data_IF_117229713747
#
_entry.id   IF_117229713747
#
_cell.length_a   1.000
_cell.length_b   1.000
_cell.length_c   1.000
_cell.angle_alpha   90.00
_cell.angle_beta   90.00
_cell.angle_gamma   90.00
#
_symmetry.space_group_name_H-M   'P 1'
#
loop_
_entity.id
_entity.type
_entity.pdbx_description
1 polymer ?
#
# COMPACT_ATOMS: atom_id res chain seq x y z
N UNK A 1 2.41 76.33 -34.75
CA UNK A 1 1.03 76.05 -34.10
C UNK A 1 1.86 74.40 -34.11
N UNK A 2 2.16 74.30 -33.02
CA UNK A 2 3.09 72.82 -32.86
C UNK A 2 1.77 71.63 -32.40
N UNK A 3 2.07 70.18 -32.49
CA UNK A 3 1.05 69.06 -32.31
C UNK A 3 1.65 68.76 -30.97
N UNK A 4 0.58 68.77 -29.87
CA UNK A 4 1.21 67.89 -28.84
C UNK A 4 1.14 66.32 -28.91
N UNK A 5 1.85 66.46 -28.07
CA UNK A 5 2.28 64.75 -27.67
C UNK A 5 1.14 64.29 -26.63
N UNK A 6 0.84 62.58 -27.34
CA UNK A 6 -0.11 61.70 -27.04
C UNK A 6 -0.18 61.09 -25.60
N UNK A 7 -0.70 61.36 -24.75
CA UNK A 7 -0.96 60.63 -23.11
C UNK A 7 -0.04 59.65 -22.99
N UNK A 8 0.25 59.85 -22.19
CA UNK A 8 1.25 58.16 -21.33
C UNK A 8 -0.11 57.69 -20.42
N UNK A 9 -0.28 56.36 -21.07
CA UNK A 9 -1.16 55.30 -20.59
C UNK A 9 -0.48 55.13 -19.03
N UNK A 10 -1.49 55.40 -17.67
CA UNK A 10 -1.07 54.66 -16.36
C UNK A 10 -1.46 52.98 -17.06
N UNK A 11 0.10 52.39 -16.83
CA UNK A 11 0.52 50.98 -16.23
C UNK A 11 -0.22 50.53 -15.56
N UNK A 12 -1.43 49.85 -15.27
CA UNK A 12 -2.18 48.98 -14.28
C UNK A 12 -1.66 47.86 -14.53
N UNK A 13 -0.76 47.89 -12.85
CA UNK A 13 0.07 46.50 -12.60
C UNK A 13 -1.55 46.00 -11.41
N UNK A 14 -1.63 45.63 -12.38
CA UNK A 14 -2.38 44.07 -12.10
C UNK A 14 -1.85 42.67 -11.56
N UNK A 15 -1.36 42.69 -9.91
CA UNK A 15 -0.38 42.04 -9.61
C UNK A 15 -1.57 40.75 -9.68
N UNK A 16 -1.30 39.81 -10.26
CA UNK A 16 -2.09 38.91 -10.53
C UNK A 16 -1.24 38.14 -9.08
N UNK A 17 -2.72 37.87 -8.46
CA UNK A 17 -2.75 36.99 -7.08
C UNK A 17 -2.79 35.04 -8.03
N UNK A 18 -0.95 35.23 -7.61
CA UNK A 18 -1.39 33.52 -8.63
C UNK A 18 -2.18 32.72 -7.15
N UNK A 19 -2.76 31.72 -7.28
CA UNK A 19 -3.14 31.09 -5.95
C UNK A 19 -2.15 30.42 -6.00
N UNK A 20 -1.81 30.38 -4.63
CA UNK A 20 -1.19 29.14 -4.00
C UNK A 20 -1.35 27.95 -3.90
N UNK A 21 -1.23 27.16 -4.66
CA UNK A 21 -1.39 25.78 -5.49
C UNK A 21 -1.48 25.56 -4.08
N UNK A 22 -2.75 24.91 -3.72
CA UNK A 22 -3.58 23.76 -2.31
C UNK A 22 -2.21 22.51 -2.69
N UNK A 23 -1.36 22.38 -1.94
CA UNK A 23 -0.42 21.69 -1.74
C UNK A 23 -1.76 20.20 -1.31
N UNK A 24 -1.54 19.30 -1.97
CA UNK A 24 -2.51 18.28 -1.39
C UNK A 24 -1.75 17.71 -0.59
N UNK A 25 -2.11 17.63 0.77
CA UNK A 25 -1.66 17.49 2.05
C UNK A 25 -2.56 15.88 2.15
N UNK A 26 -1.59 14.88 1.25
CA UNK A 26 -2.52 13.76 2.20
C UNK A 26 -1.27 12.99 3.08
N UNK A 27 -2.65 13.21 4.29
CA UNK A 27 -2.12 13.07 5.54
C UNK A 27 -2.40 11.81 5.55
N UNK A 28 -0.94 10.72 5.63
CA UNK A 28 -0.49 9.52 5.74
C UNK A 28 -0.23 8.87 7.22
N UNK A 29 -1.31 8.90 8.34
CA UNK A 29 -0.82 8.09 9.45
C UNK A 29 -0.13 6.87 9.67
N UNK A 30 0.72 6.48 9.22
CA UNK A 30 1.10 5.17 9.75
C UNK A 30 1.60 4.84 10.93
N UNK A 31 0.86 4.21 11.60
CA UNK A 31 1.69 3.73 13.19
C UNK A 31 2.06 1.99 12.76
N UNK A 32 3.10 2.15 12.79
CA UNK A 32 3.67 0.89 13.43
C UNK A 32 4.21 0.68 14.63
N UNK A 33 3.62 -0.75 15.05
CA UNK A 33 3.67 -0.98 16.55
C UNK A 33 5.25 -2.11 16.43
N UNK A 34 6.13 -1.82 16.49
CA UNK A 34 7.48 -2.43 16.82
C UNK A 34 6.54 -4.09 17.55
N UNK A 35 6.18 -4.83 17.05
CA UNK A 35 6.04 -6.04 17.93
C UNK A 35 7.49 -6.56 18.15
N UNK A 36 8.22 -6.92 19.38
CA UNK A 36 9.24 -7.76 19.37
C UNK A 36 9.61 -8.79 18.85
N UNK A 37 10.62 -9.37 18.62
CA UNK A 37 11.55 -10.49 18.33
C UNK A 37 10.78 -11.21 19.50
N UNK A 38 10.36 -12.34 19.62
CA UNK A 38 10.27 -13.29 20.60
C UNK A 38 10.81 -14.44 20.81
N UNK A 39 12.17 -14.42 21.74
CA UNK A 39 12.59 -15.58 21.68
C UNK A 39 12.16 -16.33 22.78
N UNK A 40 12.25 -17.73 22.29
CA UNK A 40 11.63 -18.43 23.17
C UNK A 40 12.74 -19.35 23.84
N UNK A 41 12.73 -19.28 25.19
CA UNK A 41 13.93 -19.79 26.23
C UNK A 41 13.19 -21.14 26.15
N UNK A 42 14.41 -22.06 25.70
CA UNK A 42 13.99 -23.34 25.54
C UNK A 42 14.82 -23.75 26.53
N UNK A 43 14.35 -24.94 27.13
CA UNK A 43 15.28 -26.13 28.02
C UNK A 43 16.17 -26.91 27.89
N UNK A 44 16.34 -26.95 26.25
CA UNK A 44 17.28 -27.29 25.28
C UNK A 44 18.25 -26.15 24.84
N UNK A 45 19.37 -26.40 25.46
CA UNK A 45 20.78 -25.19 24.71
C UNK A 45 20.78 -25.56 23.34
N UNK A 46 20.25 -26.55 22.69
CA UNK A 46 20.66 -26.73 21.09
C UNK A 46 20.04 -26.20 20.93
N UNK A 47 18.27 -25.84 21.18
CA UNK A 47 17.50 -24.92 20.50
C UNK A 47 17.42 -23.67 20.52
N UNK A 48 16.98 -23.22 19.18
CA UNK A 48 16.97 -21.84 19.35
C UNK A 48 15.73 -21.54 18.42
N UNK A 49 14.72 -20.43 19.02
CA UNK A 49 13.42 -20.52 18.57
C UNK A 49 13.36 -18.94 19.10
N UNK A 50 12.68 -18.46 17.37
CA UNK A 50 12.53 -17.13 17.27
C UNK A 50 11.62 -16.92 16.41
N UNK A 51 10.67 -16.37 17.13
CA UNK A 51 9.18 -15.99 16.65
C UNK A 51 9.29 -14.32 16.09
N UNK A 52 9.51 -13.51 15.31
CA UNK A 52 9.38 -11.93 14.63
C UNK A 52 7.83 -11.84 14.19
N UNK A 53 6.96 -10.59 14.73
CA UNK A 53 6.15 -10.33 13.94
C UNK A 53 6.45 -8.71 13.90
N UNK A 54 5.58 -8.33 12.76
CA UNK A 54 5.68 -6.89 12.63
C UNK A 54 4.23 -6.69 11.85
N UNK A 55 3.25 -5.69 12.58
CA UNK A 55 1.96 -5.37 12.59
C UNK A 55 2.11 -3.44 12.24
N UNK A 56 1.49 -3.50 11.22
CA UNK A 56 1.80 -2.00 10.35
C UNK A 56 -0.30 -1.77 9.94
N UNK A 57 -0.68 -0.43 10.42
CA UNK A 57 -1.70 0.14 10.40
C UNK A 57 -1.44 1.43 9.39
N UNK A 58 -1.95 1.47 8.55
CA UNK A 58 -2.33 2.71 7.46
C UNK A 58 -3.55 2.79 7.38
N UNK A 59 -4.17 4.35 7.32
CA UNK A 59 -5.06 4.99 7.04
C UNK A 59 -4.65 6.32 6.07
N UNK A 60 -5.82 5.50 4.74
CA UNK A 60 -5.29 7.28 3.86
C UNK A 60 -6.51 8.10 3.39
N UNK A 61 -6.36 8.98 3.56
CA UNK A 61 -7.70 9.62 3.19
C UNK A 61 -7.38 10.95 1.87
N UNK A 62 -8.40 10.82 0.57
CA UNK A 62 -9.00 11.80 -0.31
C UNK A 62 -9.46 12.94 0.39
N UNK A 63 -8.35 14.20 0.30
CA UNK A 63 -9.06 15.48 0.47
C UNK A 63 -9.80 16.17 -0.13
N UNK A 64 -9.64 16.12 -1.61
CA UNK A 64 -10.28 16.15 -3.08
C UNK A 64 -10.96 15.76 -3.97
N UNK A 65 -11.43 16.05 -4.53
CA UNK A 65 -12.62 15.01 -6.06
C UNK A 65 -11.36 14.98 -6.78
N UNK A 66 -11.79 14.07 -7.46
CA UNK A 66 -11.32 13.36 -9.08
C UNK A 66 -11.76 14.95 -9.72
N UNK A 67 -10.73 15.58 -10.45
CA UNK A 67 -11.09 16.45 -11.32
C UNK A 67 -11.74 15.83 -12.37
N UNK A 68 -13.23 16.66 -12.91
CA UNK A 68 -13.97 16.06 -13.75
C UNK A 68 -13.13 16.16 -15.11
N UNK A 69 -11.90 17.21 -15.63
CA UNK A 69 -11.84 17.30 -16.67
C UNK A 69 -10.96 16.08 -17.23
N UNK A 70 -10.12 15.11 -16.10
CA UNK A 70 -9.69 14.16 -16.04
C UNK A 70 -10.19 13.13 -16.08
N UNK A 71 -11.20 13.06 -14.98
CA UNK A 71 -12.23 11.48 -15.13
C UNK A 71 -13.80 11.24 -16.18
N UNK A 72 -13.82 12.73 -17.10
CA UNK A 72 -15.10 12.71 -17.39
C UNK A 72 -15.01 11.98 -18.70
N UNK A 73 -14.14 11.19 -18.90
CA UNK A 73 -13.88 10.58 -20.24
C UNK A 73 -14.22 9.00 -19.96
N UNK A 74 -15.44 8.10 -20.73
CA UNK A 74 -15.35 6.54 -20.98
C UNK A 74 -14.76 5.82 -20.55
N UNK A 75 -13.51 6.45 -21.28
CA UNK A 75 -12.03 5.42 -21.60
C UNK A 75 -11.02 5.35 -20.42
N UNK A 76 -11.91 6.15 -19.54
CA UNK A 76 -10.38 7.07 -18.66
C UNK A 76 -10.66 6.57 -16.90
N UNK A 77 -9.19 5.94 -16.39
CA UNK A 77 -9.56 5.65 -15.31
C UNK A 77 -10.70 5.28 -14.59
N UNK A 78 -10.79 4.07 -14.46
CA UNK A 78 -12.10 3.50 -13.67
C UNK A 78 -11.44 3.54 -12.26
N UNK A 79 -10.01 3.60 -11.68
CA UNK A 79 -9.60 3.78 -10.28
C UNK A 79 -10.07 4.93 -9.56
N UNK A 80 -9.59 6.03 -10.40
CA UNK A 80 -9.78 7.17 -9.72
C UNK A 80 -11.25 7.26 -8.80
N UNK A 81 -12.12 6.68 -10.00
CA UNK A 81 -13.62 7.18 -10.17
C UNK A 81 -14.28 6.43 -8.72
N UNK A 82 -13.30 5.11 -8.11
CA UNK A 82 -13.73 4.32 -7.27
C UNK A 82 -13.83 4.74 -6.17
N UNK A 83 -13.16 5.53 -5.92
CA UNK A 83 -13.19 7.03 -4.65
C UNK A 83 -13.85 7.96 -4.52
N UNK A 84 -14.33 8.20 -3.69
CA UNK A 84 -15.07 9.65 -3.19
C UNK A 84 -13.84 10.34 -2.34
N UNK A 85 -14.16 11.74 -1.81
CA UNK A 85 -13.38 12.13 -0.61
C UNK A 85 -13.88 11.55 0.21
N UNK A 86 -12.79 11.33 1.53
CA UNK A 86 -12.86 10.48 2.58
C UNK A 86 -11.70 9.48 2.92
N UNK A 87 -12.59 8.43 3.28
CA UNK A 87 -11.34 7.22 3.84
C UNK A 87 -11.40 6.28 2.24
N UNK A 88 -9.81 6.17 1.77
CA UNK A 88 -9.56 5.79 0.57
C UNK A 88 -8.73 3.75 0.99
N UNK A 89 -8.48 4.30 2.12
CA UNK A 89 -7.34 2.73 2.70
C UNK A 89 -7.73 3.38 3.82
N UNK A 90 -7.75 1.69 4.47
CA UNK A 90 -8.02 1.34 6.10
C UNK A 90 -7.39 0.03 6.51
N UNK A 91 -5.95 0.04 6.08
CA UNK A 91 -5.22 -1.69 6.20
C UNK A 91 -4.61 -1.62 6.89
N UNK A 92 -4.39 -3.30 7.68
CA UNK A 92 -3.85 -3.73 8.86
C UNK A 92 -3.15 -4.75 7.96
N UNK A 93 -1.58 -4.39 8.23
CA UNK A 93 -0.87 -5.79 7.60
C UNK A 93 0.17 -6.21 8.21
N UNK A 94 0.24 -7.70 8.54
CA UNK A 94 0.78 -8.57 9.63
C UNK A 94 2.17 -9.38 8.59
N UNK A 95 3.22 -9.37 9.22
CA UNK A 95 4.31 -9.60 8.85
C UNK A 95 4.91 -10.83 9.98
N UNK A 96 4.88 -12.13 9.97
CA UNK A 96 5.54 -12.94 10.26
C UNK A 96 6.26 -14.24 10.02
N UNK A 97 7.44 -14.10 11.28
CA UNK A 97 8.35 -15.30 10.73
C UNK A 97 8.94 -15.52 12.04
N UNK A 98 8.83 -17.09 11.38
CA UNK A 98 9.64 -18.46 12.55
C UNK A 98 10.80 -18.94 12.16
N UNK A 99 11.89 -18.50 12.91
CA UNK A 99 13.11 -19.38 13.08
C UNK A 99 12.77 -20.23 14.07
N UNK A 100 13.55 -21.50 13.45
CA UNK A 100 14.13 -22.57 14.16
C UNK A 100 15.48 -23.20 14.08
N UNK A 101 16.77 -22.82 14.51
CA UNK A 101 18.25 -23.26 14.92
C UNK A 101 17.73 -24.32 16.04
N UNK A 102 18.53 -25.69 15.25
CA UNK A 102 19.32 -26.49 16.07
C UNK A 102 20.78 -26.54 16.05
N UNK A 103 21.12 -26.85 17.16
CA UNK A 103 22.59 -26.78 17.26
C UNK A 103 23.62 -25.73 16.57
N UNK A 104 23.01 -25.09 16.43
CA UNK A 104 23.55 -23.64 15.69
C UNK A 104 23.46 -23.63 14.04
N UNK A 105 23.35 -24.77 13.40
CA UNK A 105 24.07 -25.51 12.07
C UNK A 105 22.61 -25.78 11.14
N UNK A 106 21.32 -26.61 11.48
CA UNK A 106 20.69 -27.11 11.47
C UNK A 106 19.25 -26.22 11.68
N UNK A 107 18.62 -25.62 10.66
CA UNK A 107 16.92 -25.08 11.13
C UNK A 107 16.14 -25.13 9.47
N UNK A 108 14.73 -24.43 10.15
CA UNK A 108 14.26 -23.86 8.88
C UNK A 108 13.67 -22.24 9.17
N UNK A 109 13.11 -21.81 8.22
CA UNK A 109 12.64 -20.37 8.24
C UNK A 109 11.34 -20.45 7.58
N UNK A 110 10.22 -20.38 8.45
CA UNK A 110 8.93 -19.91 7.46
C UNK A 110 9.17 -18.08 7.92
N UNK A 111 8.28 -17.74 6.54
CA UNK A 111 7.60 -16.39 7.02
C UNK A 111 6.35 -16.07 5.81
N UNK A 112 5.53 -15.55 6.04
CA UNK A 112 4.23 -15.41 5.61
C UNK A 112 3.47 -13.74 6.05
N UNK A 113 3.07 -13.03 5.16
CA UNK A 113 2.54 -12.17 5.27
C UNK A 113 0.44 -12.17 5.31
N UNK A 114 -0.18 -11.23 5.87
CA UNK A 114 -1.32 -10.63 5.55
C UNK A 114 -1.81 -9.68 5.66
N UNK A 115 -2.98 -9.27 4.72
CA UNK A 115 -3.46 -7.93 4.82
C UNK A 115 -4.55 -8.14 4.91
N UNK A 116 -5.64 -6.87 5.87
CA UNK A 116 -6.92 -6.62 5.31
C UNK A 116 -7.10 -5.07 5.17
N UNK A 117 -7.85 -4.87 4.58
CA UNK A 117 -7.57 -3.50 4.06
C UNK A 117 -9.94 -3.55 3.81
N UNK A 118 -10.50 -2.85 4.84
CA UNK A 118 -11.76 -2.56 5.03
C UNK A 118 -12.87 -1.89 3.78
N UNK A 119 -11.74 -0.98 3.39
CA UNK A 119 -12.32 -0.49 2.14
C UNK A 119 -12.95 -0.91 1.31
N UNK A 120 -11.85 -2.35 0.57
CA UNK A 120 -12.32 -2.94 -0.58
C UNK A 120 -13.54 -3.81 -0.06
N UNK A 121 -13.74 -4.04 0.82
CA UNK A 121 -14.93 -4.49 1.54
C UNK A 121 -16.02 -4.20 1.38
N UNK A 122 -16.32 -2.56 1.62
CA UNK A 122 -17.27 -1.85 0.99
C UNK A 122 -17.74 -1.91 -0.19
N UNK A 123 -18.90 -0.94 -0.64
CA UNK A 123 -18.87 -0.82 -1.84
C UNK A 123 -18.41 0.74 -2.32
N UNK A 124 -18.09 0.33 -3.64
CA UNK A 124 -17.62 1.55 -4.28
C UNK A 124 -18.22 2.85 -4.93
N UNK A 125 -17.68 3.97 -4.49
CA UNK A 125 -18.11 5.19 -5.32
C UNK A 125 -18.41 5.16 -6.70
N UNK A 126 -17.79 4.14 -7.60
CA UNK A 126 -17.60 4.05 -8.94
C UNK A 126 -18.80 4.68 -9.83
N UNK A 127 -19.31 5.16 -10.60
CA UNK A 127 -20.83 5.40 -10.83
C UNK A 127 -20.96 5.02 -12.31
N UNK A 128 -20.14 4.23 -12.67
CA UNK A 128 -20.17 3.47 -14.09
C UNK A 128 -21.56 2.56 -14.17
N UNK A 129 -22.18 2.31 -15.01
CA UNK A 129 -23.15 1.05 -15.33
C UNK A 129 -22.32 0.45 -16.26
N UNK A 130 -21.51 -0.17 -16.13
CA UNK A 130 -21.84 -1.90 -16.88
C UNK A 130 -20.65 -1.56 -18.29
N UNK A 131 -20.14 -0.57 -18.48
CA UNK A 131 -19.31 -0.54 -19.77
C UNK A 131 -17.94 -0.85 -20.20
N UNK A 132 -17.59 -1.71 -19.37
CA UNK A 132 -16.09 -2.05 -19.32
C UNK A 132 -15.83 -2.87 -20.37
N UNK A 133 -14.98 -2.63 -20.88
CA UNK A 133 -14.88 -3.99 -22.31
C UNK A 133 -14.59 -4.80 -22.12
N UNK A 134 -15.30 -6.07 -22.07
CA UNK A 134 -15.40 -7.07 -22.28
C UNK A 134 -15.23 -8.23 -20.63
N UNK A 135 -15.48 -7.06 -19.60
CA UNK A 135 -15.84 -8.16 -18.66
C UNK A 135 -17.26 -8.22 -17.74
N UNK A 136 -17.92 -9.27 -17.80
CA UNK A 136 -19.10 -9.35 -17.16
C UNK A 136 -19.32 -8.99 -15.74
N UNK A 137 -18.01 -9.30 -15.33
CA UNK A 137 -17.89 -9.30 -13.34
C UNK A 137 -17.62 -8.29 -12.89
N UNK A 138 -17.86 -6.96 -13.79
CA UNK A 138 -17.89 -5.26 -12.64
C UNK A 138 -19.77 -5.44 -12.31
N UNK A 139 -19.58 -5.36 -10.88
CA UNK A 139 -21.30 -5.04 -10.49
C UNK A 139 -20.77 -3.48 -10.21
N UNK A 140 -22.26 -2.64 -10.38
CA UNK A 140 -21.88 -1.31 -10.44
C UNK A 140 -21.92 -1.31 -8.77
N UNK A 141 -21.09 -0.16 -8.50
CA UNK A 141 -21.36 -0.06 -6.94
C UNK A 141 -20.30 -0.76 -6.05
N UNK A 142 -19.46 -1.86 -6.56
CA UNK A 142 -18.59 -2.77 -5.92
C UNK A 142 -17.10 -3.15 -6.55
N UNK A 143 -16.45 -2.90 -5.68
CA UNK A 143 -14.71 -3.42 -6.46
C UNK A 143 -14.99 -4.95 -7.20
N UNK A 144 -14.39 -5.45 -8.16
CA UNK A 144 -14.50 -6.51 -8.30
C UNK A 144 -13.48 -7.37 -7.85
N UNK A 145 -13.48 -8.98 -7.96
CA UNK A 145 -13.03 -10.31 -6.77
C UNK A 145 -11.61 -9.78 -7.02
N UNK A 146 -11.00 -9.53 -7.96
CA UNK A 146 -9.39 -9.02 -8.34
C UNK A 146 -9.02 -8.06 -7.31
N UNK A 147 -9.36 -7.00 -7.30
CA UNK A 147 -9.42 -5.91 -6.51
C UNK A 147 -9.45 -6.36 -4.73
N UNK A 148 -10.16 -6.58 -4.44
CA UNK A 148 -10.55 -7.68 -3.59
C UNK A 148 -9.97 -8.14 -2.87
N UNK A 149 -9.55 -9.26 -3.81
CA UNK A 149 -7.79 -10.19 -3.60
C UNK A 149 -6.49 -9.82 -3.47
N UNK A 150 -6.24 -8.82 -4.38
CA UNK A 150 -4.97 -7.94 -4.16
C UNK A 150 -5.16 -6.91 -3.52
N UNK A 151 -6.18 -6.17 -3.32
CA UNK A 151 -6.03 -4.75 -2.34
C UNK A 151 -7.00 -5.14 -0.58
N UNK A 152 -7.74 -6.04 -1.29
CA UNK A 152 -9.00 -6.07 -0.05
C UNK A 152 -8.22 -7.06 1.13
N UNK A 153 -8.07 -7.87 1.42
CA UNK A 153 -7.49 -8.99 1.86
C UNK A 153 -6.90 -10.57 1.04
N UNK A 154 -5.63 -10.82 1.82
CA UNK A 154 -4.94 -11.87 1.62
C UNK A 154 -3.73 -12.20 2.26
N UNK A 155 -3.78 -13.44 2.18
CA UNK A 155 -2.44 -14.25 2.79
C UNK A 155 -1.34 -15.13 1.90
N UNK A 156 -0.05 -14.43 2.20
CA UNK A 156 1.06 -14.96 1.57
C UNK A 156 1.54 -15.53 2.26
N UNK A 157 2.36 -17.15 1.65
CA UNK A 157 3.72 -17.41 1.87
C UNK A 157 4.64 -16.69 1.44
N UNK A 158 5.63 -16.04 2.19
CA UNK A 158 6.75 -15.58 1.67
C UNK A 158 7.94 -15.86 1.07
N UNK A 159 8.31 -16.86 3.10
CA UNK A 159 9.79 -17.89 2.55
C UNK A 159 9.23 -19.36 3.47
N UNK A 160 9.89 -20.23 2.62
CA UNK A 160 9.70 -21.49 3.39
C UNK A 160 11.37 -22.17 3.06
N UNK A 161 11.97 -22.16 4.33
CA UNK A 161 13.66 -22.86 3.48
C UNK A 161 14.19 -23.62 4.81
N UNK A 162 14.78 -24.46 4.60
CA UNK A 162 15.65 -25.52 5.61
C UNK A 162 16.63 -24.96 5.22
N UNK A 163 17.52 -25.10 6.76
CA UNK A 163 19.10 -25.13 6.38
C UNK A 163 19.76 -26.34 6.87
N UNK A 164 21.09 -26.92 6.64
CA UNK A 164 21.56 -27.38 7.61
C UNK A 164 23.11 -27.93 6.91
N UNK A 165 24.30 -28.11 8.13
CA UNK A 165 25.54 -28.41 7.44
C UNK A 165 25.86 -29.92 8.14
N UNK A 166 26.31 -31.07 7.06
CA UNK A 166 26.20 -32.15 7.45
C UNK A 166 27.81 -32.53 7.39
N UNK A 167 28.48 -32.86 8.31
CA UNK A 167 29.87 -33.20 7.83
C UNK A 167 30.21 -34.75 8.01
N UNK A 168 31.02 -34.94 6.92
CA UNK A 168 31.38 -36.16 6.25
C UNK A 168 32.51 -36.73 6.14
N UNK A 169 33.20 -37.06 7.35
CA UNK A 169 34.93 -37.06 7.48
C UNK A 169 35.28 -35.70 7.92
N UNK A 170 36.29 -34.96 7.08
CA UNK A 170 37.14 -33.72 6.94
C UNK A 170 36.34 -32.88 6.53
N UNK A 171 35.27 -32.91 5.40
CA UNK A 171 34.33 -32.30 4.89
C UNK A 171 33.28 -32.62 5.00
N UNK A 172 33.06 -30.48 4.92
CA UNK A 172 31.40 -30.39 5.66
C UNK A 172 30.49 -30.19 4.24
N UNK A 173 29.55 -29.95 3.75
CA UNK A 173 28.60 -30.01 3.24
C UNK A 173 27.43 -28.92 3.74
N UNK A 174 26.90 -27.72 3.14
CA UNK A 174 25.99 -27.03 3.91
C UNK A 174 25.19 -26.86 2.28
N UNK A 175 24.10 -26.65 3.09
CA UNK A 175 22.37 -27.16 1.91
C UNK A 175 21.44 -25.24 2.77
N UNK A 176 21.31 -24.80 1.60
CA UNK A 176 20.46 -23.58 1.94
C UNK A 176 18.89 -23.76 1.04
#
# INVERSE_FOLDING_TARGET
MAPRPPGESPCSTACAKQPLGRALAVACIAWSANIQAFQFETDNPNLDVRWDNSLRYNAMFRVEKADEEIASGPLFDDSTLSFSRGLVSNRLDLVSELDVVWNGQNGFRISGAAWYDSVYHRDSDHPSTSFTWGSPSVRVGKFNDEAKDLHGSDVELLDALVFGTVQLGNTSISAR
#
